data_IF_687135954176
#
_entry.id   IF_687135954176
#
_cell.length_a   1.000
_cell.length_b   1.000
_cell.length_c   1.000
_cell.angle_alpha   90.00
_cell.angle_beta   90.00
_cell.angle_gamma   90.00
#
_symmetry.space_group_name_H-M   'P 1'
#
loop_
_entity.id
_entity.type
_entity.pdbx_description
1 polymer ?
#
# COMPACT_ATOMS: atom_id res chain seq x y z
N UNK A 1 14.31 20.93 -32.75
CA UNK A 1 14.82 20.54 -31.73
C UNK A 1 13.92 20.46 -30.17
N UNK A 2 12.78 21.50 -30.38
CA UNK A 2 11.89 21.50 -29.47
C UNK A 2 10.51 20.54 -29.22
N UNK A 3 10.13 19.70 -30.57
CA UNK A 3 9.10 18.90 -30.77
C UNK A 3 9.70 17.49 -29.48
N UNK A 4 11.00 17.17 -29.77
CA UNK A 4 11.46 15.86 -29.29
C UNK A 4 11.19 15.64 -27.28
N UNK A 5 11.20 17.07 -27.04
CA UNK A 5 11.03 17.32 -25.59
C UNK A 5 9.48 17.35 -25.21
N UNK A 6 8.36 17.56 -26.01
CA UNK A 6 7.50 17.58 -25.89
C UNK A 6 6.60 16.07 -25.72
N UNK A 7 7.08 15.16 -26.93
CA UNK A 7 7.37 13.55 -27.03
C UNK A 7 7.86 12.97 -25.43
N UNK A 8 8.32 13.25 -24.61
CA UNK A 8 9.15 13.15 -23.59
C UNK A 8 8.29 13.17 -22.56
N UNK A 9 7.27 13.97 -22.54
CA UNK A 9 6.07 14.14 -21.24
C UNK A 9 4.82 13.52 -21.50
N UNK A 10 4.44 12.12 -22.27
CA UNK A 10 3.89 11.26 -22.28
C UNK A 10 4.76 10.00 -21.47
N UNK A 11 5.16 10.19 -20.56
CA UNK A 11 5.84 9.23 -19.43
C UNK A 11 4.92 8.29 -19.83
N UNK A 12 5.45 7.24 -20.55
CA UNK A 12 5.09 5.95 -20.44
C UNK A 12 4.90 5.67 -19.19
N UNK A 13 3.45 5.44 -18.99
CA UNK A 13 2.46 5.23 -17.68
C UNK A 13 3.46 3.40 -17.03
N UNK A 14 3.87 3.49 -16.76
CA UNK A 14 4.80 2.49 -16.06
C UNK A 14 4.16 1.70 -15.15
N UNK A 15 3.75 0.70 -15.33
CA UNK A 15 2.88 -0.50 -14.83
C UNK A 15 3.73 -0.81 -13.52
N UNK A 16 3.36 -0.23 -12.22
CA UNK A 16 3.72 -0.46 -11.06
C UNK A 16 3.65 -1.86 -10.51
N UNK A 17 3.10 -2.95 -11.47
CA UNK A 17 3.37 -4.41 -10.54
C UNK A 17 3.36 -4.90 -12.45
N UNK A 18 4.67 -5.02 -12.44
CA UNK A 18 4.58 -5.57 -13.71
C UNK A 18 4.83 -7.06 -13.81
N UNK A 19 3.65 -7.84 -14.66
CA UNK A 19 4.12 -9.38 -15.10
C UNK A 19 4.98 -9.13 -15.98
N UNK A 20 5.93 -10.05 -16.32
CA UNK A 20 6.68 -10.65 -17.07
C UNK A 20 6.81 -12.04 -17.34
N UNK A 21 6.96 -12.01 -19.33
CA UNK A 21 7.32 -13.51 -18.88
C UNK A 21 8.49 -14.41 -19.43
N UNK A 22 8.58 -15.48 -18.58
CA UNK A 22 9.86 -15.92 -18.90
C UNK A 22 9.74 -17.21 -19.31
N UNK A 23 10.23 -17.39 -20.42
CA UNK A 23 9.53 -18.97 -20.61
C UNK A 23 8.01 -19.28 -21.26
N UNK A 24 7.73 -18.29 -21.62
CA UNK A 24 6.51 -18.29 -22.08
C UNK A 24 5.71 -18.47 -20.91
N UNK A 25 5.71 -18.27 -19.72
CA UNK A 25 5.39 -18.53 -17.96
C UNK A 25 5.30 -17.00 -17.21
N UNK A 26 4.31 -16.52 -16.74
CA UNK A 26 3.90 -15.58 -15.94
C UNK A 26 4.81 -15.49 -14.88
N UNK A 27 5.96 -14.10 -14.61
CA UNK A 27 6.90 -14.07 -13.92
C UNK A 27 6.30 -13.12 -12.99
N UNK A 28 6.45 -12.72 -11.87
CA UNK A 28 6.51 -11.64 -10.74
C UNK A 28 7.67 -10.86 -10.58
N UNK A 29 8.18 -9.41 -11.13
CA UNK A 29 9.27 -8.40 -11.75
C UNK A 29 9.33 -8.35 -10.13
N UNK A 30 8.75 -7.63 -9.41
CA UNK A 30 8.75 -7.01 -8.05
C UNK A 30 8.36 -7.34 -6.49
N UNK A 31 7.70 -8.74 -6.99
CA UNK A 31 7.29 -8.94 -5.58
C UNK A 31 7.51 -10.14 -5.79
N UNK A 32 7.71 -10.94 -4.55
CA UNK A 32 8.42 -12.77 -4.27
C UNK A 32 6.86 -13.38 -4.01
N UNK A 33 7.20 -14.46 -4.68
CA UNK A 33 6.09 -15.94 -4.34
C UNK A 33 6.29 -16.12 -2.99
N UNK A 34 4.99 -16.52 -2.31
CA UNK A 34 4.39 -17.00 -1.08
C UNK A 34 3.62 -18.06 -1.41
N UNK A 35 4.06 -19.36 -0.58
CA UNK A 35 3.34 -20.26 -0.38
C UNK A 35 2.53 -20.56 0.54
N UNK A 36 1.12 -19.96 0.40
CA UNK A 36 0.26 -19.66 1.81
C UNK A 36 0.13 -21.19 2.71
N UNK A 37 -0.23 -22.19 2.15
CA UNK A 37 -0.28 -23.28 3.23
C UNK A 37 0.67 -23.81 3.65
N UNK A 38 1.97 -23.45 3.67
CA UNK A 38 2.84 -23.54 4.10
C UNK A 38 4.04 -22.15 5.20
N UNK A 39 3.04 -21.02 5.53
CA UNK A 39 3.20 -19.79 6.10
C UNK A 39 2.59 -20.22 7.47
N UNK A 40 3.31 -19.82 8.66
CA UNK A 40 2.78 -19.94 9.82
C UNK A 40 1.53 -19.22 9.75
N UNK A 41 0.34 -19.20 10.61
CA UNK A 41 -0.91 -18.45 10.72
C UNK A 41 -0.56 -17.29 12.43
N UNK A 42 -0.25 -16.19 11.99
CA UNK A 42 -0.68 -15.63 13.12
C UNK A 42 -1.71 -15.43 13.95
N UNK A 43 -1.42 -15.97 15.33
CA UNK A 43 -2.38 -16.28 16.46
C UNK A 43 -2.39 -15.68 17.91
N UNK A 44 -2.10 -14.39 17.50
CA UNK A 44 -1.49 -13.59 18.72
C UNK A 44 -2.18 -12.46 18.91
N UNK A 45 -2.00 -11.32 20.00
CA UNK A 45 -2.76 -10.25 20.13
C UNK A 45 -2.28 -9.48 18.83
N UNK A 46 -3.34 -8.79 18.26
CA UNK A 46 -3.00 -7.82 16.97
C UNK A 46 -2.68 -7.00 17.16
N UNK A 47 -2.19 -6.24 19.15
CA UNK A 47 -1.92 -4.91 18.79
C UNK A 47 -1.33 -4.22 18.68
N UNK A 48 0.49 -4.72 18.01
CA UNK A 48 1.42 -4.52 17.21
C UNK A 48 1.05 -4.85 15.72
N UNK A 49 0.18 -4.57 14.74
CA UNK A 49 -0.27 -5.13 13.28
C UNK A 49 -0.38 -3.06 13.27
N UNK A 50 -1.14 -2.15 13.93
CA UNK A 50 -1.25 -1.16 13.47
C UNK A 50 0.54 -0.23 13.43
N UNK A 51 1.08 -0.71 14.33
CA UNK A 51 2.34 0.13 14.49
C UNK A 51 3.55 -0.47 13.24
N UNK A 52 3.22 -2.23 12.68
CA UNK A 52 3.93 -2.60 11.62
C UNK A 52 3.58 -2.25 10.36
N UNK A 53 2.01 -2.09 10.13
CA UNK A 53 1.67 -1.15 9.30
C UNK A 53 2.00 0.39 9.05
N UNK A 54 2.16 1.11 10.03
CA UNK A 54 2.96 1.97 9.77
C UNK A 54 4.07 2.28 9.10
N UNK A 55 4.72 1.16 9.43
CA UNK A 55 6.36 1.36 9.40
C UNK A 55 6.94 0.82 8.04
N UNK A 56 5.27 0.27 7.10
CA UNK A 56 5.60 0.07 5.38
C UNK A 56 5.38 1.46 5.10
N UNK A 57 5.22 2.62 5.47
CA UNK A 57 5.07 3.74 4.78
C UNK A 57 6.30 4.56 5.13
N UNK A 58 6.46 5.98 4.02
CA UNK A 58 7.60 6.53 4.13
C UNK A 58 7.11 7.81 4.89
N UNK A 59 8.18 8.59 5.47
CA UNK A 59 7.67 9.26 6.55
C UNK A 59 6.56 10.85 6.18
N UNK A 60 7.15 11.05 4.76
CA UNK A 60 6.25 11.62 4.11
C UNK A 60 4.70 11.32 3.77
N UNK A 61 4.68 9.57 3.18
CA UNK A 61 3.44 9.16 3.02
C UNK A 61 2.63 8.98 4.24
N UNK A 62 3.54 8.59 5.58
CA UNK A 62 2.54 8.73 6.41
C UNK A 62 2.05 10.48 6.86
N UNK A 63 3.16 11.47 6.72
CA UNK A 63 2.83 13.04 7.34
C UNK A 63 1.59 13.15 5.97
N UNK A 64 1.51 12.62 4.96
CA UNK A 64 0.63 13.19 4.13
C UNK A 64 -0.89 12.54 4.26
N UNK A 65 -1.13 10.98 4.56
CA UNK A 65 -2.31 10.56 5.81
C UNK A 65 -2.30 11.15 6.67
N UNK A 66 -1.63 11.77 7.72
CA UNK A 66 -1.71 12.20 8.90
C UNK A 66 -2.29 13.66 8.94
N UNK A 67 -1.77 14.43 7.58
CA UNK A 67 -2.63 15.20 7.48
C UNK A 67 -4.09 15.85 6.66
N UNK A 68 -4.52 14.47 6.52
CA UNK A 68 -5.52 14.21 5.98
C UNK A 68 -5.78 14.73 4.48
N UNK A 69 -4.61 14.95 3.52
CA UNK A 69 -4.72 16.14 2.78
C UNK A 69 -4.55 15.06 1.04
N UNK A 70 -5.91 14.41 1.16
CA UNK A 70 -6.36 13.10 0.62
C UNK A 70 -5.96 14.01 -1.03
N UNK A 71 -6.03 14.97 -2.31
CA UNK A 71 -5.71 15.51 -2.74
C UNK A 71 -4.40 15.22 -3.23
N UNK A 72 -3.11 15.65 -2.23
CA UNK A 72 -2.04 15.00 -2.57
C UNK A 72 -1.27 13.69 -2.71
N UNK A 73 -2.52 13.09 -2.14
CA UNK A 73 -1.60 11.41 -2.26
C UNK A 73 -1.64 10.74 -3.53
N UNK A 74 -0.12 10.79 -4.27
CA UNK A 74 0.07 9.82 -4.86
C UNK A 74 -0.53 8.37 -5.37
N UNK A 75 -0.92 7.93 -5.83
CA UNK A 75 -1.73 6.98 -6.20
C UNK A 75 -1.56 5.50 -5.74
N UNK A 76 -0.18 4.91 -5.59
CA UNK A 76 0.35 4.14 -4.71
C UNK A 76 0.54 4.49 -3.37
N UNK A 77 0.67 5.76 -3.04
CA UNK A 77 0.36 5.50 -1.33
C UNK A 77 -0.90 5.66 -0.84
N UNK A 78 -1.96 6.05 -1.88
CA UNK A 78 -3.16 6.09 -1.04
C UNK A 78 -3.74 4.33 -1.28
N UNK A 79 -3.18 3.59 -2.17
CA UNK A 79 -3.32 2.05 -2.36
C UNK A 79 -2.62 1.37 -1.53
N UNK A 80 -1.80 1.84 -0.36
CA UNK A 80 -0.22 1.31 0.47
C UNK A 80 -1.67 1.56 1.85
N UNK A 81 -2.25 3.00 1.95
CA UNK A 81 -2.80 2.71 2.79
C UNK A 81 -4.71 2.78 3.04
N UNK A 82 -5.17 2.02 1.94
CA UNK A 82 -6.06 0.93 1.78
C UNK A 82 -5.45 -0.15 1.86
N UNK A 83 -4.47 -0.76 1.94
CA UNK A 83 -4.78 -2.34 2.32
C UNK A 83 -4.27 -2.24 4.31
N UNK A 84 -3.49 -1.32 4.23
CA UNK A 84 -3.35 -1.21 5.32
C UNK A 84 -4.41 -1.05 6.27
N UNK A 85 -5.42 0.15 5.44
CA UNK A 85 -6.34 0.00 6.52
C UNK A 85 -7.43 -1.39 6.40
N UNK A 86 -7.64 -1.82 5.82
CA UNK A 86 -8.50 -3.52 5.11
C UNK A 86 -7.45 -4.32 6.23
N UNK A 87 -6.13 -4.29 6.67
CA UNK A 87 -5.26 -5.32 7.07
C UNK A 87 -5.84 -5.53 8.59
N UNK A 88 -5.31 -3.90 8.97
CA UNK A 88 -5.88 -3.47 10.34
C UNK A 88 -7.48 -3.78 10.82
N UNK A 89 -8.41 -3.17 10.05
CA UNK A 89 -9.60 -3.41 10.81
C UNK A 89 -10.00 -4.94 10.76
N UNK A 90 -10.20 -5.40 9.75
CA UNK A 90 -10.14 -6.84 9.90
C UNK A 90 -9.66 -7.44 10.96
N UNK A 91 -8.18 -7.64 10.91
CA UNK A 91 -7.08 -8.62 12.20
C UNK A 91 -7.11 -7.88 13.21
N UNK A 92 -7.02 -6.38 12.86
CA UNK A 92 -6.82 -5.73 14.40
C UNK A 92 -8.25 -4.92 15.30
N UNK A 93 -8.98 -4.60 14.45
CA UNK A 93 -10.63 -4.41 15.55
C UNK A 93 -10.81 -5.15 15.23
N UNK A 94 -11.17 -6.68 14.61
CA UNK A 94 -11.69 -7.83 14.46
C UNK A 94 -13.25 -8.11 14.99
N UNK A 95 -13.56 -7.17 13.96
CA UNK A 95 -15.49 -7.28 13.53
C UNK A 95 -15.17 -7.80 12.28
N UNK A 96 -16.11 -9.26 12.01
CA UNK A 96 -16.41 -9.93 11.17
C UNK A 96 -17.95 -9.38 10.46
N UNK A 97 -17.98 -9.44 8.83
CA UNK A 97 -17.35 -9.89 8.33
C UNK A 97 -16.11 -9.75 8.00
N UNK A 98 -15.05 -10.83 7.80
CA UNK A 98 -13.84 -10.41 7.26
C UNK A 98 -14.05 -10.04 5.11
N UNK A 99 -14.90 -9.27 5.34
CA UNK A 99 -15.95 -9.08 3.88
C UNK A 99 -15.17 -7.55 3.01
N UNK A 100 -15.03 -7.88 2.25
CA UNK A 100 -14.53 -5.82 1.38
C UNK A 100 -14.81 -6.28 0.71
N UNK A 101 -15.68 -4.78 0.20
CA UNK A 101 -15.98 -4.52 -1.22
C UNK A 101 -15.18 -3.27 -1.48
N UNK A 102 -14.77 -3.57 -2.93
CA UNK A 102 -14.13 -2.55 -3.64
C UNK A 102 -14.71 -1.99 -5.10
N UNK A 103 -15.60 -0.58 -4.60
CA UNK A 103 -16.52 0.08 -5.47
C UNK A 103 -15.13 0.71 -6.62
N UNK A 104 -14.77 0.28 -7.83
CA UNK A 104 -14.56 0.61 -8.51
C UNK A 104 -14.61 1.69 -9.02
N UNK A 105 -14.21 2.50 -9.98
CA UNK A 105 -14.86 3.99 -10.63
C UNK A 105 -14.95 3.40 -11.96
N UNK A 106 -16.47 4.23 -12.29
CA UNK A 106 -17.13 3.43 -13.20
C UNK A 106 -16.79 4.12 -14.66
N UNK A 107 -15.82 5.13 -14.23
CA UNK A 107 -14.97 6.28 -15.83
C UNK A 107 -13.79 5.45 -15.70
N UNK A 108 -13.55 4.21 -15.19
CA UNK A 108 -12.16 3.55 -15.57
C UNK A 108 -12.43 2.61 -17.14
N UNK A 109 -13.37 2.64 -17.87
CA UNK A 109 -13.15 1.95 -18.45
C UNK A 109 -13.52 0.03 -18.73
N UNK A 110 -13.20 -0.20 -17.70
CA UNK A 110 -13.39 -1.46 -17.23
C UNK A 110 -14.93 -1.95 -16.84
N UNK A 111 -15.28 -3.24 -17.55
CA UNK A 111 -16.84 -3.85 -17.03
C UNK A 111 -17.39 -4.17 -16.11
N UNK A 112 -16.35 -4.78 -15.40
CA UNK A 112 -16.39 -4.98 -13.62
C UNK A 112 -15.93 -3.73 -12.96
N UNK A 113 -17.14 -3.51 -12.02
CA UNK A 113 -16.93 -1.75 -11.38
C UNK A 113 -17.30 -2.41 -9.87
N UNK A 114 -17.00 -3.66 -9.37
CA UNK A 114 -17.02 -4.10 -8.04
C UNK A 114 -16.36 -5.78 -7.96
N UNK A 115 -15.33 -5.53 -6.69
CA UNK A 115 -14.53 -6.42 -6.33
C UNK A 115 -14.76 -6.85 -4.90
N UNK A 116 -15.22 -8.02 -4.48
CA UNK A 116 -15.72 -8.43 -3.40
C UNK A 116 -13.86 -9.44 -2.51
N UNK A 117 -13.53 -8.79 -1.48
CA UNK A 117 -12.44 -9.71 -1.16
C UNK A 117 -13.22 -10.46 -0.13
N UNK A 118 -12.96 -11.64 0.21
CA UNK A 118 -12.85 -12.31 1.35
C UNK A 118 -11.25 -13.06 1.91
N UNK A 119 -11.43 -12.37 3.44
CA UNK A 119 -10.00 -12.44 4.01
C UNK A 119 -9.80 -13.61 4.93
N UNK A 120 -9.20 -14.54 5.21
CA UNK A 120 -9.55 -15.76 5.92
C UNK A 120 -8.47 -15.78 7.34
N UNK A 121 -7.24 -15.60 6.97
CA UNK A 121 -6.78 -15.23 7.96
C UNK A 121 -5.10 -14.30 7.82
N UNK A 122 -4.31 -13.63 8.67
CA UNK A 122 -3.19 -12.99 8.70
C UNK A 122 -1.81 -14.50 8.61
N UNK A 123 -0.89 -14.27 8.00
CA UNK A 123 -0.07 -15.52 7.77
C UNK A 123 1.52 -14.85 7.59
N UNK A 124 2.65 -15.38 8.41
CA UNK A 124 3.83 -14.89 8.47
C UNK A 124 4.35 -14.99 6.88
N UNK A 125 4.98 -13.80 6.02
CA UNK A 125 5.54 -13.59 5.44
C UNK A 125 7.20 -14.29 5.56
N UNK A 126 7.56 -15.15 5.55
CA UNK A 126 8.98 -15.56 6.48
C UNK A 126 10.07 -15.08 5.32
N UNK A 127 9.99 -14.59 4.12
CA UNK A 127 11.29 -14.01 2.65
C UNK A 127 10.93 -12.98 3.01
N UNK A 128 9.77 -11.93 3.33
CA UNK A 128 9.93 -10.71 3.69
C UNK A 128 10.35 -10.22 5.02
N UNK A 129 9.86 -11.23 6.06
CA UNK A 129 9.86 -10.32 7.48
C UNK A 129 8.62 -9.51 7.71
N UNK A 130 7.89 -10.28 6.97
CA UNK A 130 6.41 -9.41 7.54
C UNK A 130 5.41 -10.06 7.74
N UNK A 131 3.71 -9.43 7.41
CA UNK A 131 2.53 -10.55 7.29
C UNK A 131 1.86 -10.37 6.28
N UNK A 132 1.19 -11.18 5.86
CA UNK A 132 0.08 -11.62 4.36
C UNK A 132 -1.30 -12.11 4.69
N UNK A 133 -2.29 -11.36 4.15
CA UNK A 133 -3.63 -11.78 4.16
C UNK A 133 -3.43 -13.22 3.22
N UNK A 134 -3.94 -14.06 3.76
CA UNK A 134 -4.60 -15.08 2.97
C UNK A 134 -6.12 -14.72 2.65
N UNK A 135 -6.12 -14.74 1.17
CA UNK A 135 -7.50 -13.79 0.73
C UNK A 135 -8.00 -14.61 -0.49
N UNK A 136 -9.10 -14.48 -0.78
CA UNK A 136 -10.17 -14.43 -2.35
C UNK A 136 -10.58 -13.40 -2.68
N UNK A 137 -10.65 -12.90 -3.92
CA UNK A 137 -11.26 -11.96 -4.39
C UNK A 137 -12.34 -12.60 -5.72
N UNK A 138 -13.17 -11.91 -5.44
CA UNK A 138 -14.54 -12.04 -6.78
C UNK A 138 -14.57 -11.00 -7.61
N UNK A 139 -14.64 -11.31 -8.53
CA UNK A 139 -14.87 -9.99 -9.81
C UNK A 139 -16.44 -9.81 -9.92
N UNK A 140 -17.23 -9.13 -9.86
CA UNK A 140 -18.46 -8.85 -9.89
C UNK A 140 -18.51 -8.99 -11.37
N UNK A 141 -19.03 -10.04 -12.34
CA UNK A 141 -19.64 -9.85 -13.36
C UNK A 141 -20.67 -10.77 -14.05
N UNK A 142 -21.32 -10.19 -15.09
CA UNK A 142 -22.57 -10.23 -15.70
C UNK A 142 -23.15 -12.19 -15.46
N UNK A 143 -21.94 -12.68 -15.44
CA UNK A 143 -21.92 -13.95 -15.33
C UNK A 143 -22.22 -14.51 -14.30
N UNK A 144 -21.49 -13.53 -12.89
CA UNK A 144 -21.70 -13.78 -11.40
C UNK A 144 -22.84 -13.03 -10.87
N UNK A 145 -23.66 -12.01 -11.38
CA UNK A 145 -25.28 -11.87 -11.00
C UNK A 145 -25.85 -12.85 -11.54
N UNK A 146 -25.58 -13.36 -12.23
CA UNK A 146 -26.70 -14.80 -12.54
C UNK A 146 -26.92 -15.75 -11.81
N UNK A 147 -26.00 -16.08 -10.94
CA UNK A 147 -25.86 -17.27 -10.27
C UNK A 147 -26.69 -17.20 -8.92
N UNK A 148 -27.46 -18.29 -8.23
CA UNK A 148 -28.52 -18.30 -7.42
C UNK A 148 -28.05 -17.18 -5.75
N UNK A 149 -26.44 -16.74 -6.04
CA UNK A 149 -25.97 -16.17 -4.83
C UNK A 149 -26.22 -14.18 -5.42
N UNK A 150 -26.48 -14.27 -6.80
CA UNK A 150 -26.86 -12.88 -7.07
C UNK A 150 -27.33 -11.58 -6.70
N UNK A 151 -28.81 -11.95 -5.53
CA UNK A 151 -29.40 -11.19 -5.04
C UNK A 151 -28.38 -10.81 -3.50
N UNK A 152 -27.94 -11.94 -2.42
CA UNK A 152 -26.84 -11.45 -1.71
C UNK A 152 -25.71 -10.86 -1.76
N UNK A 153 -25.30 -10.38 -3.59
CA UNK A 153 -24.18 -9.80 -3.66
C UNK A 153 -24.96 -8.67 -4.07
N UNK A 154 -26.22 -8.13 -4.28
CA UNK A 154 -26.92 -6.74 -4.50
C UNK A 154 -27.25 -6.42 -2.83
N UNK A 155 -27.48 -6.98 -2.23
CA UNK A 155 -27.74 -6.74 -0.88
C UNK A 155 -26.75 -6.45 0.33
N UNK A 156 -25.02 -6.77 -0.48
CA UNK A 156 -24.22 -6.85 0.24
C UNK A 156 -23.74 -5.33 -0.44
N UNK A 157 -24.03 -4.79 -1.26
CA UNK A 157 -23.90 -3.56 -2.02
C UNK A 157 -24.77 -2.15 -1.30
N UNK A 158 -25.41 -2.65 -0.93
CA UNK A 158 -26.54 -1.84 -0.57
C UNK A 158 -25.89 -0.77 0.63
N UNK A 159 -26.01 0.25 0.99
CA UNK A 159 -25.47 1.25 2.29
C UNK A 159 -25.54 0.55 3.78
N UNK A 160 -26.56 -0.11 3.78
CA UNK A 160 -27.08 -0.73 5.11
C UNK A 160 -26.32 -1.87 5.59
N UNK A 161 -25.65 -2.74 4.64
CA UNK A 161 -24.66 -3.83 4.30
C UNK A 161 -23.64 -3.44 5.48
N UNK A 162 -23.11 -4.27 6.50
CA UNK A 162 -22.25 -4.53 7.34
C UNK A 162 -20.91 -4.50 6.64
N UNK A 163 -20.87 -4.93 5.49
CA UNK A 163 -19.29 -5.04 4.78
C UNK A 163 -18.75 -3.49 4.70
N UNK A 164 -17.28 -3.84 4.72
CA UNK A 164 -16.58 -3.03 4.66
C UNK A 164 -16.25 -2.62 3.36
N UNK A 165 -16.75 -1.00 3.12
CA UNK A 165 -16.57 -0.27 2.10
C UNK A 165 -15.46 0.39 1.42
N UNK A 166 -15.36 0.48 0.16
CA UNK A 166 -14.32 1.50 -0.27
C UNK A 166 -14.34 1.75 -1.62
N UNK A 167 -14.58 3.13 -1.86
CA UNK A 167 -15.18 3.78 -2.94
C UNK A 167 -13.67 4.53 -3.72
N UNK A 168 -13.20 3.67 -4.20
CA UNK A 168 -11.98 3.57 -5.73
C UNK A 168 -12.15 4.84 -6.61
N UNK A 169 -11.36 5.69 -6.87
CA UNK A 169 -10.78 6.60 -7.89
C UNK A 169 -10.55 5.86 -9.33
N UNK A 170 -10.61 6.36 -10.03
CA UNK A 170 -10.05 6.30 -11.59
C UNK A 170 -8.43 6.04 -11.70
N UNK A 171 -7.53 6.43 -10.71
CA UNK A 171 -6.24 5.93 -10.58
C UNK A 171 -5.98 4.85 -10.14
N UNK A 172 -6.76 4.66 -8.98
CA UNK A 172 -6.07 3.54 -7.57
C UNK A 172 -7.26 2.01 -8.85
N UNK A 173 -8.07 2.40 -9.34
CA UNK A 173 -8.65 1.16 -9.83
C UNK A 173 -8.37 0.82 -10.90
N UNK A 174 -7.32 1.81 -11.75
CA UNK A 174 -6.00 0.80 -12.78
C UNK A 174 -5.29 0.02 -11.80
N UNK A 175 -4.27 0.93 -10.94
CA UNK A 175 -3.56 0.46 -9.90
C UNK A 175 -3.67 -0.62 -9.13
N UNK A 176 -5.41 -0.95 -8.62
CA UNK A 176 -5.90 -2.25 -8.42
C UNK A 176 -5.72 -3.63 -9.69
N UNK A 177 -6.40 -2.66 -10.89
CA UNK A 177 -6.21 -3.97 -12.22
C UNK A 177 -4.76 -4.39 -12.23
N UNK A 178 -4.11 -3.78 -11.97
CA UNK A 178 -2.49 -4.22 -12.11
C UNK A 178 -2.52 -5.31 -10.95
N UNK A 179 -2.28 -4.59 -9.49
CA UNK A 179 -1.73 -5.46 -8.22
C UNK A 179 -2.39 -6.62 -8.47
N UNK A 180 -4.12 -6.76 -8.57
CA UNK A 180 -4.50 -8.22 -8.31
C UNK A 180 -4.20 -9.48 -9.27
N UNK A 181 -3.77 -9.61 -10.14
CA UNK A 181 -3.01 -10.59 -10.93
C UNK A 181 -1.48 -10.91 -10.05
N UNK A 182 -0.89 -10.40 -10.07
CA UNK A 182 0.43 -9.99 -8.75
C UNK A 182 0.18 -10.94 -7.57
N UNK A 183 -0.83 -10.30 -7.23
CA UNK A 183 -1.11 -10.89 -5.46
C UNK A 183 -1.83 -12.50 -6.08
N UNK A 184 -2.11 -12.44 -7.21
CA UNK A 184 -3.12 -13.97 -7.49
C UNK A 184 -1.36 -14.85 -8.11
N UNK A 185 -0.61 -14.38 -8.73
CA UNK A 185 0.44 -15.27 -9.18
C UNK A 185 1.41 -15.79 -7.43
N UNK A 186 1.91 -14.52 -7.10
CA UNK A 186 2.12 -14.99 -5.83
C UNK A 186 2.42 -15.94 -5.00
N UNK A 187 0.53 -16.19 -5.07
CA UNK A 187 0.82 -17.35 -3.99
C UNK A 187 0.27 -18.62 -4.99
N UNK A 188 0.39 -18.52 -6.52
CA UNK A 188 -0.17 -19.73 -6.93
C UNK A 188 0.71 -20.95 -6.82
N UNK A 189 -0.37 -21.82 -6.82
CA UNK A 189 -0.32 -23.36 -6.37
C UNK A 189 -0.94 -24.41 -7.65
N UNK A 190 -1.43 -23.19 -8.34
CA UNK A 190 -2.18 -24.20 -9.68
C UNK A 190 -1.48 -23.63 -10.90
N UNK A 191 -1.47 -24.51 -12.07
CA UNK A 191 -1.21 -23.96 -13.05
C UNK A 191 -1.78 -23.36 -14.25
N UNK A 192 -1.40 -22.49 -14.98
CA UNK A 192 -1.63 -22.14 -16.37
C UNK A 192 -2.44 -22.68 -17.08
N UNK A 193 -3.40 -22.21 -18.17
CA UNK A 193 -3.16 -22.77 -19.16
C UNK A 193 -2.78 -22.37 -20.70
N UNK A 194 -2.94 -23.33 -21.46
CA UNK A 194 -1.93 -22.53 -22.77
C UNK A 194 -3.30 -21.57 -23.24
N UNK A 195 -4.54 -21.15 -23.06
CA UNK A 195 -5.00 -19.98 -23.14
C UNK A 195 -4.88 -19.20 -21.96
N UNK A 196 -3.88 -19.37 -20.98
CA UNK A 196 -3.75 -17.90 -20.22
C UNK A 196 -3.66 -16.74 -20.90
N UNK A 197 -4.55 -16.06 -20.45
CA UNK A 197 -4.52 -14.00 -20.99
C UNK A 197 -3.02 -13.81 -20.80
N UNK A 198 -2.52 -14.43 -19.80
CA UNK A 198 -1.30 -13.66 -19.45
C UNK A 198 -0.02 -14.29 -20.20
N UNK A 199 -0.28 -15.75 -20.92
CA UNK A 199 0.76 -16.60 -21.82
C UNK A 199 1.07 -15.59 -23.24
N UNK A 200 0.54 -14.91 -23.81
CA UNK A 200 0.60 -14.27 -24.84
C UNK A 200 1.57 -13.04 -24.31
N UNK A 201 2.94 -12.96 -25.27
CA UNK A 201 3.78 -11.89 -25.54
C UNK A 201 3.40 -10.47 -25.67
N UNK A 202 2.32 -10.07 -23.97
CA UNK A 202 2.02 -8.99 -23.73
C UNK A 202 3.33 -7.85 -23.23
N UNK A 203 4.31 -7.75 -23.39
CA UNK A 203 5.06 -6.85 -23.27
C UNK A 203 4.47 -5.48 -23.86
N UNK A 204 4.06 -5.68 -25.41
CA UNK A 204 3.37 -4.73 -25.97
C UNK A 204 1.91 -4.51 -25.77
N UNK A 205 1.61 -5.58 -25.18
CA UNK A 205 -0.28 -5.78 -26.02
C UNK A 205 -0.86 -5.19 -24.02
N UNK A 206 -0.95 -5.58 -23.10
CA UNK A 206 -0.99 -4.83 -21.79
C UNK A 206 -1.25 -3.17 -21.94
N UNK A 207 -0.82 -2.81 -22.76
CA UNK A 207 -0.90 -1.25 -23.02
C UNK A 207 -1.88 -0.83 -24.06
N UNK A 208 -2.22 -1.70 -25.01
CA UNK A 208 -3.22 -1.17 -25.84
C UNK A 208 -4.54 -2.18 -26.25
N UNK A 209 -4.92 -3.10 -25.58
CA UNK A 209 -5.86 -3.56 -25.23
C UNK A 209 -6.74 -3.00 -23.91
N UNK A 210 -6.52 -2.11 -23.68
CA UNK A 210 -7.52 -1.06 -22.71
C UNK A 210 -8.65 -0.89 -23.38
N UNK A 211 -9.08 -1.29 -24.36
CA UNK A 211 -10.45 -1.48 -24.97
C UNK A 211 -11.37 -2.13 -24.56
N UNK A 212 -12.40 -1.49 -24.01
CA UNK A 212 -13.52 -2.14 -23.73
C UNK A 212 -13.73 -3.94 -23.37
N UNK A 213 -14.43 -4.21 -22.20
CA UNK A 213 -14.83 -5.83 -22.35
C UNK A 213 -14.34 -6.80 -21.55
N UNK A 214 -12.85 -6.34 -20.81
CA UNK A 214 -12.12 -6.69 -19.74
C UNK A 214 -13.19 -7.10 -18.66
N UNK A 215 -14.12 -8.30 -18.37
CA UNK A 215 -14.58 -8.61 -17.18
C UNK A 215 -13.99 -8.59 -15.97
N UNK A 216 -12.87 -8.96 -16.11
CA UNK A 216 -12.09 -9.22 -14.46
C UNK A 216 -10.29 -9.05 -14.77
N UNK A 217 -9.84 -8.58 -13.65
CA UNK A 217 -8.34 -8.42 -13.80
C UNK A 217 -7.82 -9.40 -14.28
N UNK A 218 -8.36 -10.68 -13.24
CA UNK A 218 -7.79 -11.50 -12.99
C UNK A 218 -7.95 -12.88 -14.17
N UNK A 219 -6.68 -13.83 -14.60
CA UNK A 219 -6.98 -14.71 -15.34
C UNK A 219 -7.94 -15.99 -15.22
N UNK A 220 -8.40 -16.69 -15.81
CA UNK A 220 -9.37 -17.69 -15.40
C UNK A 220 -8.99 -18.51 -14.91
N UNK A 221 -7.40 -19.07 -14.93
CA UNK A 221 -6.92 -20.42 -14.81
C UNK A 221 -7.11 -20.40 -12.83
N UNK A 222 -6.95 -19.14 -12.43
CA UNK A 222 -7.12 -19.27 -10.64
C UNK A 222 -8.82 -19.25 -10.30
N UNK A 223 -9.42 -19.38 -11.41
CA UNK A 223 -10.97 -19.44 -10.76
C UNK A 223 -11.24 -20.44 -9.62
N UNK A 224 -11.97 -20.70 -8.78
CA UNK A 224 -12.19 -21.92 -7.83
C UNK A 224 -11.11 -22.87 -7.35
N UNK A 225 -9.56 -22.36 -7.96
CA UNK A 225 -8.61 -23.11 -7.41
C UNK A 225 -8.26 -22.64 -5.93
N UNK A 226 -8.09 -23.52 -4.71
CA UNK A 226 -7.19 -23.60 -3.63
C UNK A 226 -8.28 -22.89 -3.12
N UNK A 227 -9.80 -23.17 -3.28
CA UNK A 227 -10.66 -21.95 -2.45
C UNK A 227 -10.74 -22.11 -0.69
N UNK A 228 -10.64 -21.38 -0.15
CA UNK A 228 -10.56 -20.91 1.31
C UNK A 228 -11.56 -21.86 1.51
N UNK A 229 -11.51 -22.55 3.17
CA UNK A 229 -12.07 -23.42 3.88
C UNK A 229 -13.43 -22.18 4.71
N UNK A 230 -13.20 -21.39 5.22
CA UNK A 230 -13.98 -20.48 5.58
C UNK A 230 -15.50 -19.43 4.58
N UNK A 231 -15.00 -19.94 3.08
CA UNK A 231 -15.95 -19.32 2.28
C UNK A 231 -16.76 -20.60 1.77
N UNK A 232 -16.32 -22.33 1.81
CA UNK A 232 -17.03 -22.63 1.56
C UNK A 232 -18.06 -23.50 2.53
N UNK A 233 -17.74 -22.97 4.24
CA UNK A 233 -18.78 -23.28 5.13
C UNK A 233 -19.57 -22.04 5.48
N UNK A 234 -19.41 -20.99 5.03
CA UNK A 234 -20.15 -19.76 4.72
C UNK A 234 -21.34 -19.47 3.76
N UNK A 235 -22.41 -18.54 4.12
CA UNK A 235 -23.17 -18.17 3.05
C UNK A 235 -23.17 -17.74 1.42
N UNK A 236 -21.64 -17.74 1.54
CA UNK A 236 -21.11 -17.44 -0.02
C UNK A 236 -20.25 -18.20 -0.46
N UNK A 237 -20.71 -20.32 -0.42
CA UNK A 237 -19.96 -20.93 -0.90
C UNK A 237 -20.35 -21.02 -2.17
N UNK A 238 -21.15 -20.53 -2.72
CA UNK A 238 -22.04 -20.56 -4.31
C UNK A 238 -21.45 -19.50 -4.63
N UNK A 239 -20.44 -18.53 -4.43
CA UNK A 239 -19.62 -17.83 -5.23
C UNK A 239 -18.38 -18.33 -5.40
N UNK A 240 -17.82 -19.46 -4.08
CA UNK A 240 -16.50 -19.98 -4.08
C UNK A 240 -15.69 -20.42 -5.42
N UNK A 241 -16.39 -21.00 -6.47
CA UNK A 241 -15.88 -21.27 -7.82
C UNK A 241 -15.54 -20.34 -8.61
N UNK A 242 -16.23 -18.62 -8.47
CA UNK A 242 -15.60 -17.75 -8.88
C UNK A 242 -14.33 -16.50 -8.42
N UNK A 243 -14.31 -17.78 -7.21
CA UNK A 243 -13.27 -16.48 -6.72
C UNK A 243 -11.55 -16.73 -7.14
N UNK A 244 -10.74 -15.72 -7.28
CA UNK A 244 -9.46 -16.62 -7.31
C UNK A 244 -8.54 -16.13 -5.54
N UNK A 245 -7.69 -17.09 -5.39
CA UNK A 245 -7.06 -16.90 -4.14
C UNK A 245 -5.85 -15.51 -4.26
N UNK A 246 -5.77 -14.74 -3.34
CA UNK A 246 -4.60 -13.73 -3.52
C UNK A 246 -3.98 -13.91 -2.31
N UNK A 247 -2.45 -13.22 -2.17
CA UNK A 247 -1.66 -13.17 -1.04
C UNK A 247 -1.44 -11.71 -0.90
N UNK A 248 -2.39 -10.80 -0.39
CA UNK A 248 -2.90 -9.41 -0.35
C UNK A 248 -2.02 -9.11 0.97
N UNK A 249 -0.80 -8.42 0.80
CA UNK A 249 0.43 -8.07 1.73
C UNK A 249 0.43 -6.70 2.05
N UNK A 250 0.91 -5.76 3.01
CA UNK A 250 1.78 -4.34 3.05
C UNK A 250 2.25 -3.96 1.65
N UNK A 251 2.43 -3.20 1.17
CA UNK A 251 3.09 -2.19 0.09
C UNK A 251 4.24 -1.68 0.76
N UNK A 252 6.18 -1.44 0.73
CA UNK A 252 6.40 -0.99 1.34
C UNK A 252 7.58 -0.05 0.75
N UNK A 253 7.72 0.78 1.71
CA UNK A 253 8.38 2.46 0.97
C UNK A 253 10.27 1.56 0.96
N UNK A 254 10.65 2.40 -0.21
CA UNK A 254 11.42 1.66 -0.37
C UNK A 254 12.86 2.28 0.73
N UNK A 255 13.75 1.72 2.09
CA UNK A 255 14.06 2.06 2.92
C UNK A 255 15.39 2.45 2.62
N UNK A 256 15.82 2.50 1.20
CA UNK A 256 17.08 3.34 0.93
C UNK A 256 17.19 4.58 0.09
N UNK A 257 16.03 4.55 -0.73
CA UNK A 257 15.43 5.93 -0.96
C UNK A 257 14.79 7.11 -0.08
N UNK A 258 13.90 6.50 0.75
CA UNK A 258 12.84 6.98 2.15
C UNK A 258 13.32 6.75 3.31
N UNK A 259 13.48 8.38 3.74
CA UNK A 259 13.05 8.11 5.61
C UNK A 259 11.80 7.35 5.80
N UNK A 260 12.05 6.38 7.09
CA UNK A 260 11.33 5.52 7.22
C UNK A 260 11.05 5.44 9.46
N UNK A 261 10.04 5.53 9.68
CA UNK A 261 9.64 5.47 11.11
C UNK A 261 10.66 6.60 11.84
N UNK A 262 10.96 7.92 11.30
CA UNK A 262 11.65 9.16 12.17
C UNK A 262 10.77 9.11 13.76
N UNK A 263 9.66 9.33 12.94
CA UNK A 263 8.38 9.44 14.51
C UNK A 263 8.22 8.82 15.70
N UNK A 264 8.99 7.46 15.05
CA UNK A 264 8.97 6.15 16.35
C UNK A 264 10.35 6.41 17.00
N UNK A 265 11.59 6.86 16.10
CA UNK A 265 12.73 6.72 16.97
C UNK A 265 12.75 7.56 17.90
N UNK A 266 11.69 9.24 17.98
CA UNK A 266 11.61 10.19 18.59
C UNK A 266 11.13 9.58 19.71
N UNK A 267 10.09 8.28 19.71
CA UNK A 267 9.67 7.78 21.24
C UNK A 267 10.00 6.66 21.87
N UNK A 268 11.03 5.48 21.17
CA UNK A 268 11.25 4.53 21.22
C UNK A 268 12.31 3.91 22.40
N UNK A 269 13.19 4.61 21.15
CA UNK A 269 14.57 4.34 21.70
C UNK A 269 15.59 5.85 22.00
N UNK A 270 15.81 6.18 23.63
CA UNK A 270 16.62 6.91 24.07
C UNK A 270 18.16 5.92 23.93
N UNK A 271 18.15 5.30 22.60
CA UNK A 271 20.10 6.01 22.11
C UNK A 271 19.75 6.92 21.61
N UNK A 272 20.87 7.50 22.33
CA UNK A 272 22.20 8.42 21.64
C UNK A 272 23.06 7.32 20.50
N UNK A 273 21.91 6.97 19.38
CA UNK A 273 23.01 6.71 17.86
C UNK A 273 23.87 7.85 17.64
N UNK A 274 25.00 7.48 18.26
CA UNK A 274 25.65 9.09 17.32
C UNK A 274 25.52 8.73 15.64
N UNK A 275 24.82 9.63 15.25
CA UNK A 275 24.98 10.13 13.87
C UNK A 275 25.78 11.20 13.49
N UNK A 276 27.62 10.74 13.95
CA UNK A 276 28.18 11.37 13.34
C UNK A 276 28.32 11.39 11.43
N UNK A 277 27.62 10.65 11.11
CA UNK A 277 28.07 10.50 9.75
C UNK A 277 26.60 10.50 8.68
N UNK A 278 25.20 10.96 9.62
CA UNK A 278 24.09 11.61 8.41
C UNK A 278 24.05 13.09 8.74
N UNK A 279 24.44 14.11 7.32
CA UNK A 279 24.31 15.36 7.44
C UNK A 279 22.83 15.46 7.90
N UNK A 280 22.17 15.49 8.94
CA UNK A 280 20.85 15.92 9.25
C UNK A 280 20.93 17.60 9.14
N UNK A 281 20.56 17.87 7.98
CA UNK A 281 20.44 19.72 7.45
C UNK A 281 20.18 20.52 8.78
N UNK A 282 21.67 21.18 9.07
CA UNK A 282 21.51 22.45 9.69
C UNK A 282 20.62 23.35 9.30
N UNK A 283 19.27 23.29 9.73
CA UNK A 283 18.38 24.26 9.25
C UNK A 283 17.87 24.89 10.26
N UNK A 284 17.87 26.35 9.58
CA UNK A 284 16.72 27.22 10.41
C UNK A 284 15.23 26.83 11.37
N UNK A 285 15.10 26.84 12.32
CA UNK A 285 14.10 26.78 13.27
C UNK A 285 12.71 28.17 12.61
N UNK A 286 13.85 29.03 12.00
CA UNK A 286 12.22 29.97 11.96
C UNK A 286 11.91 29.79 10.33
N UNK A 287 13.11 29.76 9.31
CA UNK A 287 12.74 29.76 7.57
C UNK A 287 13.71 28.38 7.23
N UNK A 288 13.60 27.53 7.91
CA UNK A 288 14.25 26.04 6.99
C UNK A 288 15.37 26.44 6.32
N UNK A 289 15.98 27.55 6.24
CA UNK A 289 17.23 27.70 5.22
C UNK A 289 18.48 27.63 6.00
N UNK A 290 19.50 27.04 5.14
CA UNK A 290 20.54 26.74 5.80
C UNK A 290 21.36 28.16 5.85
N UNK A 291 22.39 27.83 6.89
CA UNK A 291 23.31 29.09 7.42
C UNK A 291 24.00 29.62 6.05
N UNK A 292 24.13 30.57 6.21
CA UNK A 292 25.48 31.32 5.54
C UNK A 292 26.17 32.45 6.34
N UNK A 293 27.60 32.32 6.40
CA UNK A 293 28.75 31.13 6.51
C UNK A 293 28.43 30.08 6.98
N UNK A 294 27.32 29.79 8.17
CA UNK A 294 27.51 28.90 8.91
C UNK A 294 25.91 28.67 9.60
N UNK A 295 25.07 27.87 10.28
CA UNK A 295 24.14 27.88 10.76
C UNK A 295 24.63 28.17 12.48
N UNK A 296 23.70 28.75 13.33
CA UNK A 296 24.40 29.85 14.55
C UNK A 296 23.37 28.79 15.75
N UNK A 297 23.43 28.02 16.64
CA UNK A 297 22.77 27.63 17.46
C UNK A 297 22.60 28.91 18.72
N UNK A 298 21.30 28.50 19.42
CA UNK A 298 21.31 29.65 20.74
C UNK A 298 22.08 29.25 21.39
N UNK A 299 23.15 30.38 21.96
CA UNK A 299 24.25 30.87 22.97
C UNK A 299 23.75 30.15 24.04
N UNK A 300 22.43 30.21 24.79
CA UNK A 300 21.96 30.27 26.02
C UNK A 300 21.86 28.59 26.21
N UNK A 301 20.68 28.23 25.13
CA UNK A 301 20.01 26.67 25.40
C UNK A 301 20.84 25.54 24.40
N UNK A 302 21.89 26.12 23.26
CA UNK A 302 22.11 24.98 22.67
C UNK A 302 21.47 24.54 21.49
N UNK A 303 20.16 24.49 21.81
CA UNK A 303 19.05 23.48 21.33
C UNK A 303 18.50 23.97 19.98
N UNK A 304 18.36 25.38 19.72
CA UNK A 304 17.61 25.65 18.59
C UNK A 304 18.48 26.44 17.52
N UNK A 305 18.72 26.33 16.19
CA UNK A 305 19.56 26.60 15.13
C UNK A 305 18.83 27.64 14.41
N UNK A 306 19.74 28.73 13.98
CA UNK A 306 19.08 29.95 13.28
C UNK A 306 20.42 30.13 12.07
N UNK A 307 19.94 30.22 11.33
CA UNK A 307 20.72 30.63 9.71
C UNK A 307 21.20 32.32 9.97
N UNK A 308 20.64 33.04 10.72
CA UNK A 308 20.87 34.72 11.43
C UNK A 308 20.54 35.40 12.52
N UNK A 309 21.07 35.98 13.12
CA UNK A 309 20.55 36.98 14.05
C UNK A 309 19.38 37.04 13.53
N UNK A 310 18.98 38.01 12.56
CA UNK A 310 17.74 38.40 12.46
C UNK A 310 16.49 37.40 12.50
N UNK A 311 17.00 35.90 12.19
CA UNK A 311 16.03 35.24 12.51
C UNK A 311 15.66 34.36 14.45
N UNK A 312 17.03 34.84 15.00
CA UNK A 312 16.99 34.31 15.96
C UNK A 312 16.03 35.34 17.11
N UNK A 313 16.15 36.76 16.94
CA UNK A 313 15.81 37.65 17.18
C UNK A 313 14.30 37.66 16.41
N UNK A 314 13.64 37.50 15.49
CA UNK A 314 12.46 37.08 15.17
C UNK A 314 11.39 36.04 15.77
N UNK A 315 12.17 34.84 16.38
CA UNK A 315 11.39 34.01 16.98
C UNK A 315 11.94 33.86 18.56
N UNK A 316 12.63 35.14 19.49
CA UNK A 316 13.06 34.80 20.28
C UNK A 316 11.34 35.27 21.43
N UNK A 317 10.30 36.03 21.02
CA UNK A 317 9.45 35.99 21.59
C UNK A 317 8.09 34.74 22.08
N UNK A 318 8.59 33.93 21.23
CA UNK A 318 7.96 32.74 21.51
C UNK A 318 9.43 31.78 22.23
N UNK A 319 10.32 31.61 21.65
CA UNK A 319 11.89 30.71 22.04
C UNK A 319 11.86 31.42 23.36
N UNK A 320 12.05 32.16 23.90
CA UNK A 320 12.64 33.00 25.34
C UNK A 320 12.10 31.84 26.42
N UNK A 321 10.38 31.38 26.40
CA UNK A 321 9.62 30.84 27.26
C UNK A 321 9.94 29.35 27.59
N UNK A 322 10.88 28.50 25.87
CA UNK A 322 11.59 27.52 26.12
C UNK A 322 13.30 27.79 26.47
N UNK A 323 13.54 28.26 26.59
CA UNK A 323 15.11 28.81 26.45
C UNK A 323 15.51 28.77 27.54
N UNK A 324 16.18 27.47 28.34
CA UNK A 324 16.58 27.21 29.51
C UNK A 324 17.99 26.53 29.11
N UNK A 325 18.94 27.09 29.88
CA UNK A 325 20.59 26.55 29.74
C UNK A 325 20.59 25.42 29.58
N UNK A 326 21.45 25.09 28.71
CA UNK A 326 21.53 23.58 28.42
C UNK A 326 23.24 23.31 29.67
N UNK A 327 23.33 22.15 29.96
CA UNK A 327 24.94 22.05 30.81
C UNK A 327 25.41 21.84 29.65
N UNK A 328 26.64 22.20 29.59
CA UNK A 328 27.71 21.98 28.30
C UNK A 328 28.23 21.12 28.72
N UNK A 329 28.39 20.13 27.98
CA UNK A 329 29.81 19.21 28.09
C UNK A 329 31.04 19.65 27.81
N UNK A 330 31.45 20.05 28.65
CA UNK A 330 33.08 20.18 29.06
C UNK A 330 34.16 20.10 28.11
N UNK A 331 34.93 20.40 27.39
CA UNK A 331 35.62 19.64 26.38
C UNK A 331 36.88 18.96 27.62
N UNK A 332 36.88 17.68 27.28
CA UNK A 332 38.02 16.50 27.86
C UNK A 332 38.48 15.83 26.18
#
# INVERSE_FOLDING_TARGET
MSNLRRAAHKRLALNSFPITTSQSFPALWNVHYVNLAKSPVVNTNMKWLPAHLELSLSDSELSCLKALDRSKLATITSLKAMISRMLSDVFHIGQPPHLILLRLSPNSGYACNVLVLFLECLRLDLSAHTVVADASVLALTPAVLEIQAGQQLLDLMEPSSEAMKFEINDAETTAWWQLLPVLAERCRTWTHTSSCKYSNDASESLQEEQNSNQDSPLCGCGSGQDILPSLLQSDWKDVAPYTTRIALSPLFAMAYLESIGSSARDKSFGLDVDTDDVPSGDVCRVCGGRGKPKIMSCSVCYKVKYCSRACQKGDWKRHKVECRKGLAKGNF
#
